data_IF_116432989177
#
_entry.id   IF_116432989177
#
_cell.length_a   1.000
_cell.length_b   1.000
_cell.length_c   1.000
_cell.angle_alpha   90.00
_cell.angle_beta   90.00
_cell.angle_gamma   90.00
#
_symmetry.space_group_name_H-M   'P 1'
#
loop_
_entity.id
_entity.type
_entity.pdbx_description
1 polymer ?
#
# COMPACT_ATOMS: atom_id res chain seq x y z
N UNK A 1 6.58 3.22 5.68
CA UNK A 1 6.64 4.25 4.32
C UNK A 1 6.72 3.29 3.43
N UNK A 2 7.95 2.55 3.10
CA UNK A 2 8.40 2.21 1.81
C UNK A 2 7.11 1.01 1.00
N UNK A 3 6.58 0.39 2.35
CA UNK A 3 5.33 -0.29 2.25
C UNK A 3 4.34 0.68 1.75
N UNK A 4 3.85 1.95 1.94
CA UNK A 4 3.20 2.46 1.64
C UNK A 4 2.76 2.86 0.32
N UNK A 5 4.49 3.66 0.00
CA UNK A 5 5.10 3.86 -1.75
C UNK A 5 4.57 1.99 -2.86
N UNK A 6 4.56 1.45 -1.98
CA UNK A 6 4.16 0.13 -3.28
C UNK A 6 3.31 0.04 -3.02
N UNK A 7 2.34 -0.46 -2.30
CA UNK A 7 0.91 -0.39 -2.35
C UNK A 7 -0.03 1.00 -2.72
N UNK A 8 0.85 2.03 -2.93
CA UNK A 8 -0.16 3.55 -3.26
C UNK A 8 -0.35 3.56 -2.20
N UNK A 9 -0.61 3.61 -0.68
CA UNK A 9 -0.70 4.29 0.12
C UNK A 9 -0.75 5.41 0.60
N UNK A 10 -0.89 6.76 0.57
CA UNK A 10 -0.42 8.38 0.23
C UNK A 10 -0.61 8.65 1.48
N UNK A 11 -1.45 8.27 2.35
CA UNK A 11 -2.09 8.89 3.86
C UNK A 11 -1.44 8.26 4.94
N UNK A 12 -1.12 9.17 5.89
CA UNK A 12 -0.85 8.35 7.70
C UNK A 12 -1.86 7.93 8.39
N UNK A 13 -2.93 8.32 7.52
CA UNK A 13 -4.22 7.22 8.65
C UNK A 13 -4.58 6.64 7.56
N UNK A 14 -4.64 6.03 6.39
CA UNK A 14 -4.87 5.01 6.06
C UNK A 14 -3.81 3.72 5.86
N UNK A 15 -2.39 4.48 6.04
CA UNK A 15 -1.19 3.93 6.25
C UNK A 15 -1.13 3.39 8.14
N UNK A 16 -1.86 4.19 9.17
CA UNK A 16 -1.90 3.40 10.87
C UNK A 16 -3.49 2.35 10.87
N UNK A 17 -4.27 2.54 9.73
CA UNK A 17 -5.25 1.75 9.61
C UNK A 17 -4.34 0.15 9.07
N UNK A 18 -3.58 -0.23 8.08
CA UNK A 18 -3.03 -0.68 7.64
C UNK A 18 -1.98 -1.29 9.12
N UNK A 19 -1.70 -0.51 9.75
CA UNK A 19 -0.68 -0.90 11.10
C UNK A 19 -1.37 -1.69 11.89
N UNK A 20 -2.93 -1.99 11.69
CA UNK A 20 -3.75 -2.53 13.15
C UNK A 20 -4.36 -3.87 11.93
N UNK A 21 -4.67 -3.95 10.79
CA UNK A 21 -5.22 -5.00 10.12
C UNK A 21 -4.91 -5.66 9.50
N UNK A 22 -3.53 -5.22 8.64
CA UNK A 22 -2.90 -6.35 7.46
C UNK A 22 -1.43 -6.94 8.36
N UNK A 23 -1.51 -8.08 8.06
CA UNK A 23 -0.34 -9.34 8.45
C UNK A 23 0.60 -8.85 8.02
N UNK A 24 0.97 -8.46 7.27
CA UNK A 24 2.35 -7.64 6.20
C UNK A 24 2.67 -6.83 6.63
N UNK A 25 1.93 -5.94 7.25
CA UNK A 25 2.70 -4.35 7.95
C UNK A 25 2.88 -4.63 9.14
N UNK A 26 1.54 -5.41 10.21
CA UNK A 26 2.16 -6.03 11.46
C UNK A 26 3.92 -7.01 11.57
N UNK A 27 3.74 -7.62 10.70
CA UNK A 27 5.22 -8.03 10.80
C UNK A 27 6.07 -7.26 10.38
N UNK A 28 6.22 -6.20 9.35
CA UNK A 28 7.23 -5.69 8.85
C UNK A 28 7.27 -5.09 10.11
N UNK A 29 6.74 -4.27 10.52
CA UNK A 29 6.89 -3.20 11.83
C UNK A 29 6.89 -3.83 13.86
N UNK A 30 7.40 -4.99 13.42
CA UNK A 30 7.16 -6.05 14.38
C UNK A 30 6.00 -5.04 15.73
N UNK A 31 4.93 -5.59 14.64
CA UNK A 31 3.02 -4.76 15.65
C UNK A 31 3.14 -4.23 16.04
N UNK A 32 4.22 -3.18 15.93
CA UNK A 32 3.77 -1.42 16.43
C UNK A 32 2.70 -0.87 15.56
N UNK A 33 2.07 0.04 16.61
CA UNK A 33 0.38 0.47 16.53
C UNK A 33 0.68 1.99 16.57
N UNK A 34 1.68 2.91 15.94
CA UNK A 34 1.80 4.18 15.06
C UNK A 34 0.77 4.69 14.89
N UNK A 35 0.61 5.56 15.40
CA UNK A 35 -1.21 6.35 14.82
C UNK A 35 -0.72 7.50 13.83
N UNK A 36 -1.78 7.88 13.64
CA UNK A 36 -1.46 8.77 12.07
C UNK A 36 0.03 10.39 12.48
N UNK A 37 -0.16 10.66 13.68
CA UNK A 37 0.64 12.15 13.55
C UNK A 37 2.00 11.53 13.84
N UNK A 38 2.21 10.12 14.75
CA UNK A 38 3.89 9.41 14.65
C UNK A 38 4.04 8.99 13.40
N UNK A 39 2.98 8.73 12.48
CA UNK A 39 4.06 8.18 10.97
C UNK A 39 4.21 9.09 10.29
N UNK A 40 3.41 10.87 10.45
CA UNK A 40 3.56 11.76 10.02
C UNK A 40 4.84 12.71 10.51
N UNK A 41 4.90 12.91 12.12
CA UNK A 41 6.27 13.32 12.25
C UNK A 41 7.13 12.76 12.15
N UNK A 42 7.30 11.63 11.99
CA UNK A 42 8.69 10.42 11.59
C UNK A 42 8.95 10.64 10.13
N UNK A 43 8.22 10.83 8.85
CA UNK A 43 8.28 11.15 7.84
C UNK A 43 8.75 12.60 7.45
N UNK A 44 8.34 13.63 8.63
CA UNK A 44 8.62 14.71 8.37
C UNK A 44 9.93 15.25 9.33
N UNK A 45 10.69 14.75 10.05
CA UNK A 45 11.78 15.03 10.91
C UNK A 45 12.62 13.94 10.24
N UNK A 46 12.42 12.80 9.01
CA UNK A 46 13.25 12.10 8.95
C UNK A 46 13.57 12.04 7.07
N UNK A 47 12.84 12.88 6.59
CA UNK A 47 12.68 13.06 5.65
C UNK A 47 14.12 12.94 4.50
N UNK A 48 15.67 13.49 4.73
CA UNK A 48 16.47 13.56 4.10
C UNK A 48 16.51 11.64 4.49
N UNK A 49 17.01 11.13 5.35
CA UNK A 49 16.93 9.47 5.78
C UNK A 49 16.27 9.11 4.85
N UNK A 50 15.01 8.90 5.33
CA UNK A 50 13.75 8.31 4.00
C UNK A 50 14.06 8.27 1.98
N UNK A 51 14.66 9.84 2.15
CA UNK A 51 15.13 9.87 0.33
C UNK A 51 16.27 9.45 0.47
N UNK A 52 17.19 9.17 1.07
CA UNK A 52 18.60 7.69 0.73
C UNK A 52 18.12 6.97 0.84
N UNK A 53 17.10 6.46 1.73
CA UNK A 53 16.85 5.05 1.98
C UNK A 53 16.31 4.45 0.58
N UNK A 54 15.01 5.53 -0.16
CA UNK A 54 14.39 5.16 -1.24
C UNK A 54 15.65 4.80 -2.49
N UNK A 55 16.70 5.59 -2.05
CA UNK A 55 17.58 6.02 -3.32
C UNK A 55 18.68 4.50 -3.10
N UNK A 56 18.48 4.23 -2.03
CA UNK A 56 19.90 2.87 -1.95
C UNK A 56 18.97 1.56 -2.06
N UNK A 57 17.60 1.99 -2.13
CA UNK A 57 17.07 0.90 -2.40
C UNK A 57 16.81 0.34 -3.51
N UNK A 58 16.35 1.60 -4.31
CA UNK A 58 15.54 1.37 -5.82
C UNK A 58 17.58 1.17 -6.70
N UNK A 59 18.44 1.67 -6.30
CA UNK A 59 19.99 1.25 -6.71
C UNK A 59 20.13 -0.07 -5.82
N UNK A 60 19.88 -0.63 -5.09
CA UNK A 60 20.18 -2.12 -4.78
C UNK A 60 19.22 -2.74 -6.06
N UNK A 61 18.10 -2.72 -6.15
CA UNK A 61 16.95 -3.21 -7.18
C UNK A 61 17.72 -3.48 -8.05
N UNK A 62 17.83 -2.68 -8.75
CA UNK A 62 18.77 -2.57 -9.99
C UNK A 62 19.95 -3.29 -9.66
N UNK A 63 20.95 -3.32 -8.87
CA UNK A 63 21.86 -3.90 -9.34
C UNK A 63 21.51 -5.92 -8.77
N UNK A 64 21.08 -5.88 -8.08
CA UNK A 64 20.01 -7.19 -8.48
C UNK A 64 19.44 -7.34 -9.69
N UNK A 65 19.39 -7.12 -10.23
CA UNK A 65 18.63 -7.18 -11.74
C UNK A 65 16.91 -7.22 -11.12
N UNK A 66 16.30 -6.90 -10.24
CA UNK A 66 14.75 -6.71 -9.52
C UNK A 66 14.35 -5.50 -10.58
N UNK A 67 14.69 -4.73 -11.03
CA UNK A 67 14.41 -3.17 -12.15
C UNK A 67 15.39 -2.77 -12.83
N UNK A 68 15.07 -3.48 -13.98
CA UNK A 68 15.47 -3.50 -15.25
C UNK A 68 15.28 -1.94 -15.62
N UNK A 69 16.35 -1.52 -16.36
CA UNK A 69 16.13 -0.25 -17.41
C UNK A 69 15.18 -0.32 -18.04
N UNK A 70 14.26 0.27 -18.69
CA UNK A 70 13.14 0.06 -19.27
C UNK A 70 13.17 -1.71 -19.57
N UNK A 71 12.25 -2.17 -18.88
CA UNK A 71 10.58 -2.96 -19.28
C UNK A 71 9.96 -3.20 -17.53
N UNK A 72 9.03 -2.52 -18.29
CA UNK A 72 7.94 -2.89 -16.72
C UNK A 72 6.98 -3.72 -17.15
N UNK A 73 7.22 -5.01 -16.72
CA UNK A 73 6.08 -5.94 -16.73
C UNK A 73 5.72 -5.81 -15.26
N UNK A 74 4.32 -5.69 -14.99
CA UNK A 74 3.19 -6.06 -13.82
C UNK A 74 2.12 -6.91 -14.54
N UNK A 75 2.60 -8.62 -13.92
CA UNK A 75 2.52 -9.66 -14.14
C UNK A 75 2.38 -10.07 -15.69
N UNK A 76 2.98 -11.18 -15.32
CA UNK A 76 2.69 -12.79 -16.44
C UNK A 76 4.00 -12.72 -17.14
N UNK A 77 5.12 -13.24 -16.58
CA UNK A 77 6.43 -13.85 -17.18
C UNK A 77 6.98 -12.87 -18.36
N UNK A 78 8.52 -12.82 -18.92
CA UNK A 78 9.41 -13.98 -18.43
C UNK A 78 10.70 -13.08 -17.93
N UNK A 79 11.67 -13.97 -17.60
CA UNK A 79 13.16 -13.12 -16.96
C UNK A 79 13.98 -13.59 -18.15
N UNK A 80 14.55 -12.88 -19.37
CA UNK A 80 15.49 -13.00 -20.00
C UNK A 80 17.04 -12.62 -19.77
N UNK A 81 17.67 -13.34 -19.35
CA UNK A 81 19.01 -12.64 -19.12
C UNK A 81 19.52 -11.93 -20.57
N UNK A 82 19.55 -10.84 -20.69
CA UNK A 82 20.09 -10.42 -21.90
C UNK A 82 21.42 -9.54 -21.45
N UNK A 83 22.57 -10.18 -21.09
CA UNK A 83 24.23 -9.04 -21.06
C UNK A 83 24.58 -8.70 -22.33
N UNK A 84 23.66 -7.55 -22.72
CA UNK A 84 24.88 -7.11 -23.81
C UNK A 84 24.49 -5.64 -24.62
N UNK A 85 23.58 -4.92 -23.49
CA UNK A 85 23.74 -3.54 -24.01
C UNK A 85 24.81 -2.96 -22.80
N UNK A 86 25.58 -3.53 -22.33
CA UNK A 86 26.37 -3.01 -21.42
C UNK A 86 27.43 -1.83 -21.34
N UNK A 87 27.56 -1.77 -23.08
CA UNK A 87 28.72 -0.73 -23.34
C UNK A 87 28.54 0.52 -23.05
N UNK A 88 27.78 1.27 -23.46
CA UNK A 88 27.49 2.51 -23.10
C UNK A 88 26.45 3.71 -22.00
N UNK A 89 26.67 2.75 -20.90
CA UNK A 89 26.34 3.74 -19.73
C UNK A 89 27.09 4.71 -19.32
N UNK A 90 27.24 5.93 -19.77
CA UNK A 90 28.07 7.12 -19.36
C UNK A 90 27.93 7.76 -18.40
N UNK A 91 28.70 8.42 -17.70
CA UNK A 91 29.10 8.74 -16.02
C UNK A 91 27.71 10.18 -16.63
N UNK A 92 27.80 10.86 -17.61
CA UNK A 92 26.60 11.55 -17.76
C UNK A 92 25.14 11.25 -17.60
N UNK A 93 24.91 10.12 -18.25
CA UNK A 93 23.85 9.25 -17.95
C UNK A 93 23.27 8.96 -16.62
N UNK A 94 24.09 8.41 -16.17
CA UNK A 94 24.49 7.97 -15.04
C UNK A 94 23.71 9.33 -14.13
N UNK A 95 24.36 10.31 -13.53
CA UNK A 95 24.10 11.45 -13.43
C UNK A 95 22.38 11.95 -13.93
N UNK A 96 22.10 11.65 -14.65
CA UNK A 96 20.94 12.40 -15.18
C UNK A 96 19.96 11.26 -14.47
N UNK A 97 20.04 10.10 -14.64
CA UNK A 97 19.02 9.06 -14.11
C UNK A 97 19.24 9.28 -12.56
N UNK A 98 20.28 9.70 -11.82
CA UNK A 98 20.23 10.05 -10.47
C UNK A 98 19.17 11.22 -10.04
N UNK A 99 19.48 12.44 -11.08
CA UNK A 99 18.49 13.41 -11.00
C UNK A 99 17.02 13.65 -10.92
N UNK A 100 16.76 12.47 -12.17
CA UNK A 100 15.44 11.59 -12.62
C UNK A 100 14.64 11.25 -11.40
N UNK A 101 15.48 10.47 -10.36
CA UNK A 101 15.76 9.57 -9.09
C UNK A 101 14.74 10.92 -8.38
N UNK A 102 15.84 11.67 -7.91
CA UNK A 102 16.14 12.26 -6.95
C UNK A 102 14.83 13.17 -7.09
N UNK A 103 13.98 13.44 -8.16
CA UNK A 103 12.93 13.82 -8.48
C UNK A 103 11.67 13.67 -8.46
N UNK A 104 11.76 12.60 -8.67
CA UNK A 104 10.90 11.44 -8.46
C UNK A 104 10.15 11.26 -7.35
N UNK A 105 11.25 11.18 -6.27
CA UNK A 105 11.42 11.38 -4.88
C UNK A 105 10.91 12.37 -4.35
N UNK A 106 11.01 13.14 -4.37
CA UNK A 106 10.80 14.93 -3.98
C UNK A 106 8.75 14.76 -4.02
N UNK A 107 8.57 15.04 -5.31
CA UNK A 107 7.26 14.57 -6.05
C UNK A 107 6.33 13.82 -4.99
N UNK A 108 6.90 11.91 -4.67
CA UNK A 108 6.22 11.19 -4.26
C UNK A 108 5.78 12.09 -3.19
N UNK A 109 7.06 12.56 -2.05
CA UNK A 109 7.05 12.84 -0.90
C UNK A 109 5.91 14.46 -1.12
N UNK A 110 5.74 14.99 -1.46
CA UNK A 110 5.11 16.37 -1.75
C UNK A 110 3.64 15.33 -1.85
N UNK A 111 3.68 14.77 -3.10
CA UNK A 111 2.18 13.98 -2.85
C UNK A 111 1.20 13.30 -1.35
N UNK A 112 2.25 12.70 -0.62
CA UNK A 112 2.40 11.75 0.79
C UNK A 112 1.47 13.52 1.35
N UNK A 113 2.23 14.59 2.18
CA UNK A 113 2.24 15.53 2.12
C UNK A 113 0.71 16.23 1.82
N UNK A 114 0.57 16.05 0.64
CA UNK A 114 -1.02 16.93 0.35
C UNK A 114 -2.12 15.96 0.61
N UNK A 115 -1.62 14.41 0.59
CA UNK A 115 -2.64 13.61 1.19
C UNK A 115 -3.37 13.98 2.35
N UNK A 116 -2.30 13.78 3.43
CA UNK A 116 -2.44 14.16 4.81
C UNK A 116 -3.06 15.45 4.89
N UNK A 117 -2.96 16.27 4.52
CA UNK A 117 -4.08 17.64 4.07
C UNK A 117 -5.88 17.65 3.71
N UNK A 118 -5.91 16.62 2.89
CA UNK A 118 -6.96 16.74 1.99
C UNK A 118 -7.97 15.20 2.63
N UNK A 119 -7.29 14.59 3.60
CA UNK A 119 -7.86 13.86 4.62
C UNK A 119 -8.18 14.47 5.70
N UNK A 120 -7.97 15.45 6.50
CA UNK A 120 -8.12 16.45 7.41
C UNK A 120 -9.42 16.83 7.28
N UNK A 121 -10.16 16.79 5.79
CA UNK A 121 -11.62 17.51 5.33
C UNK A 121 -12.58 16.34 5.71
N UNK A 122 -11.79 15.20 5.28
CA UNK A 122 -12.60 14.08 5.49
C UNK A 122 -12.83 13.39 6.65
N UNK A 123 -14.43 13.86 7.26
CA UNK A 123 -14.70 13.07 8.71
C UNK A 123 -15.56 12.12 8.54
N UNK A 124 -14.92 10.49 8.72
CA UNK A 124 -15.99 9.47 8.44
C UNK A 124 -16.77 9.43 9.94
N UNK A 125 -18.16 9.44 9.59
CA UNK A 125 -19.15 9.69 11.15
C UNK A 125 -19.37 8.06 11.41
N UNK A 126 -18.02 7.85 12.49
CA UNK A 126 -18.00 7.07 13.12
C UNK A 126 -19.43 6.00 13.56
N UNK A 127 -20.51 6.74 13.96
CA UNK A 127 -21.44 6.37 14.45
C UNK A 127 -22.31 5.91 13.18
N UNK A 128 -22.39 6.41 12.20
CA UNK A 128 -23.01 5.25 10.47
C UNK A 128 -21.98 4.24 10.37
N UNK A 129 -20.75 3.72 10.83
CA UNK A 129 -20.29 3.10 10.25
C UNK A 129 -20.52 1.66 11.56
N UNK A 130 -20.58 1.98 12.69
CA UNK A 130 -21.24 1.37 13.82
C UNK A 130 -22.57 0.63 13.45
N UNK A 131 -23.60 1.67 12.98
CA UNK A 131 -25.44 1.46 12.73
C UNK A 131 -24.80 0.24 11.64
N UNK A 132 -24.01 0.49 10.60
CA UNK A 132 -24.01 -0.62 9.21
C UNK A 132 -23.32 -1.91 9.92
N UNK A 133 -22.33 -1.85 10.86
CA UNK A 133 -21.68 -2.77 11.17
C UNK A 133 -23.08 -3.71 11.90
N UNK A 134 -23.71 -3.03 13.05
CA UNK A 134 -24.60 -3.80 13.85
C UNK A 134 -25.68 -4.78 12.83
N UNK A 135 -26.17 -3.68 11.68
CA UNK A 135 -27.18 -4.49 10.47
C UNK A 135 -26.67 -5.29 9.75
N UNK A 136 -25.02 -5.34 9.45
CA UNK A 136 -24.55 -6.69 8.72
C UNK A 136 -25.11 -7.68 9.65
N UNK A 137 -24.05 -7.86 11.17
CA UNK A 137 -24.27 -8.50 12.22
C UNK A 137 -25.67 -9.74 12.32
N UNK A 138 -26.70 -8.90 12.17
CA UNK A 138 -28.25 -9.13 12.03
C UNK A 138 -28.45 -9.83 11.03
N UNK A 139 -28.26 -9.32 9.71
CA UNK A 139 -28.34 -9.85 8.87
C UNK A 139 -27.30 -11.07 8.20
N UNK A 140 -26.24 -11.17 9.34
CA UNK A 140 -25.65 -12.33 9.01
C UNK A 140 -26.00 -13.60 9.40
N UNK A 141 -26.76 -12.59 11.48
CA UNK A 141 -27.00 -14.24 12.09
C UNK A 141 -28.47 -15.00 11.30
N UNK A 142 -29.43 -13.47 10.37
CA UNK A 142 -30.61 -14.29 10.42
C UNK A 142 -30.42 -15.34 8.78
N UNK A 143 -29.54 -14.96 7.99
CA UNK A 143 -28.50 -15.80 7.29
C UNK A 143 -27.96 -17.23 7.58
N UNK A 144 -27.49 -17.48 9.04
CA UNK A 144 -27.37 -18.34 8.95
C UNK A 144 -28.80 -19.36 9.73
N UNK A 145 -29.33 -18.71 10.25
CA UNK A 145 -30.93 -19.13 10.57
C UNK A 145 -31.61 -19.51 9.43
N UNK A 146 -31.27 -18.98 8.47
CA UNK A 146 -32.02 -19.31 7.06
C UNK A 146 -32.01 -20.61 6.61
N UNK A 147 -30.73 -20.73 6.81
CA UNK A 147 -29.50 -22.05 6.39
C UNK A 147 -29.71 -22.75 7.02
N UNK A 148 -29.87 -23.07 8.64
CA UNK A 148 -30.21 -23.93 9.60
C UNK A 148 -31.62 -24.53 9.43
N UNK A 149 -32.37 -23.63 9.20
CA UNK A 149 -33.72 -24.01 9.00
C UNK A 149 -34.27 -24.67 7.71
N UNK A 150 -33.42 -24.10 6.48
CA UNK A 150 -33.44 -25.04 4.68
C UNK A 150 -32.74 -26.10 5.14
N UNK A 151 -31.60 -26.39 6.07
CA UNK A 151 -30.76 -27.53 6.16
C UNK A 151 -32.09 -28.83 7.12
N UNK A 152 -32.56 -28.19 8.07
CA UNK A 152 -33.56 -29.16 8.50
C UNK A 152 -34.83 -29.70 8.42
N UNK A 153 -35.44 -28.33 6.44
CA UNK A 153 -36.30 -29.03 5.93
C UNK A 153 -35.92 -29.49 4.68
N UNK A 154 -35.07 -29.91 4.43
CA UNK A 154 -34.08 -30.37 3.44
C UNK A 154 -34.39 -29.60 1.86
N UNK A 155 -34.58 -28.03 2.13
CA UNK A 155 -35.01 -27.31 1.10
C UNK A 155 -33.78 -26.89 0.47
N UNK A 156 -33.88 -26.85 -0.54
CA UNK A 156 -32.36 -26.11 -1.85
C UNK A 156 -32.96 -24.60 -2.29
N UNK A 157 -33.99 -24.60 -2.24
CA UNK A 157 -34.35 -22.95 -2.35
C UNK A 157 -35.86 -22.59 -2.67
N UNK A 158 -35.64 -21.36 -1.36
CA UNK A 158 -37.07 -20.99 -1.05
C UNK A 158 -37.79 -20.15 -2.76
N UNK A 159 -38.97 -20.91 -3.16
CA UNK A 159 -39.49 -20.34 -4.14
C UNK A 159 -40.16 -19.38 -3.81
N UNK A 160 -40.16 -18.36 -3.99
CA UNK A 160 -40.69 -16.96 -3.94
C UNK A 160 -41.36 -17.24 -4.88
N UNK A 161 -43.22 -16.97 -5.55
CA UNK A 161 -43.75 -16.74 -6.26
C UNK A 161 -43.86 -15.57 -6.35
#
# INVERSE_FOLDING_TARGET
>A
LLYGYFQRIRSSRRLEAECQRNIEVMWLINRLKPDFKTIADFRKDNKVAFIATCRAFVQFCRTVGLIAGELVAIDGSKFQAVVSSRRHMSLKRLKHQEQKLDKRIAQYLAELDEADKNEANEVVDRSAVKTALAQLEVRHSNNLTCQALMKSMELEQFNTH
#
